data_IF_721057661130
#
_entry.id   IF_721057661130
#
_cell.length_a   1.000
_cell.length_b   1.000
_cell.length_c   1.000
_cell.angle_alpha   90.00
_cell.angle_beta   90.00
_cell.angle_gamma   90.00
#
_symmetry.space_group_name_H-M   'P 1'
#
loop_
_entity.id
_entity.type
_entity.pdbx_description
1 polymer ?
#
# COMPACT_ATOMS: atom_id res chain seq x y z
N UNK A 1 -4.64 9.44 20.54
CA UNK A 1 -4.86 9.51 19.24
C UNK A 1 -4.75 8.08 18.61
N UNK A 2 -5.23 7.11 17.81
CA UNK A 2 -5.29 5.94 17.83
C UNK A 2 -3.53 6.20 16.68
N UNK A 3 -3.10 4.67 16.85
CA UNK A 3 -1.72 4.76 15.86
C UNK A 3 -1.90 4.82 14.48
N UNK A 4 -1.72 4.99 13.41
CA UNK A 4 -1.54 5.08 12.12
C UNK A 4 -1.07 3.86 11.56
N UNK A 5 -1.26 2.98 10.55
CA UNK A 5 -1.16 1.81 9.93
C UNK A 5 -1.24 1.73 8.73
N UNK A 6 -0.24 1.67 7.57
CA UNK A 6 -0.50 1.40 6.67
C UNK A 6 -0.69 0.58 5.97
N UNK A 7 -1.04 0.01 5.06
CA UNK A 7 -1.23 -1.65 3.75
C UNK A 7 -1.03 -0.63 2.88
N UNK A 8 -0.30 -1.43 1.84
CA UNK A 8 0.02 -1.40 0.38
C UNK A 8 -0.45 -2.54 -0.05
N UNK A 9 -1.62 -2.53 -0.95
CA UNK A 9 -1.84 -3.77 -1.80
C UNK A 9 -0.87 -3.49 -3.09
N UNK A 10 -0.10 -4.66 -2.98
CA UNK A 10 0.75 -5.10 -4.38
C UNK A 10 0.66 -6.95 -4.78
N UNK A 11 0.17 -7.07 -4.62
CA UNK A 11 -0.54 -8.95 -5.16
C UNK A 11 -1.08 -8.99 -6.66
N UNK A 12 -1.52 -7.52 -7.74
CA UNK A 12 -2.13 -8.18 -8.32
C UNK A 12 -1.42 -8.18 -9.79
N UNK A 13 -1.84 -8.69 -10.98
CA UNK A 13 -0.90 -9.02 -11.75
C UNK A 13 -1.14 -7.30 -12.70
N UNK A 14 0.04 -7.03 -13.48
CA UNK A 14 0.56 -6.12 -14.87
C UNK A 14 0.24 -6.69 -15.56
N UNK A 15 -0.73 -7.06 -16.20
CA UNK A 15 -1.07 -8.15 -17.52
C UNK A 15 -0.24 -7.21 -18.96
N UNK A 16 -0.79 -5.89 -18.59
CA UNK A 16 -0.26 -4.61 -20.08
C UNK A 16 0.87 -4.53 -19.77
N UNK A 17 1.72 -5.05 -18.76
CA UNK A 17 3.53 -4.69 -18.81
C UNK A 17 3.59 -6.31 -19.55
N UNK A 18 3.30 -7.45 -19.51
CA UNK A 18 3.95 -8.58 -20.14
C UNK A 18 4.73 -8.82 -19.10
N UNK A 19 5.31 -9.44 -19.01
CA UNK A 19 6.39 -10.22 -18.16
C UNK A 19 6.52 -8.95 -17.26
N UNK A 20 6.89 -7.82 -17.19
CA UNK A 20 7.37 -7.18 -16.09
C UNK A 20 6.38 -6.59 -15.20
N UNK A 21 6.57 -6.62 -13.96
CA UNK A 21 5.78 -6.14 -13.07
C UNK A 21 5.96 -4.40 -12.60
N UNK A 22 5.02 -3.72 -12.64
CA UNK A 22 5.08 -2.43 -12.66
C UNK A 22 5.25 -2.40 -11.61
N UNK A 23 5.15 -2.58 -10.16
CA UNK A 23 5.81 -2.41 -9.16
C UNK A 23 7.13 -2.51 -8.82
N UNK A 24 7.75 -2.68 -10.17
CA UNK A 24 9.34 -2.75 -9.93
C UNK A 24 10.00 -1.88 -10.80
N UNK A 25 9.03 -0.98 -11.87
CA UNK A 25 9.87 -0.10 -12.24
C UNK A 25 10.55 1.22 -11.55
N UNK A 26 10.99 1.50 -11.91
CA UNK A 26 11.73 2.63 -11.31
C UNK A 26 10.78 4.24 -11.32
N UNK A 27 11.08 4.20 -9.96
CA UNK A 27 10.41 5.76 -10.20
C UNK A 27 11.17 6.99 -9.06
N UNK A 28 12.15 7.62 -9.73
CA UNK A 28 12.84 8.69 -8.63
C UNK A 28 14.46 7.96 -8.74
N UNK A 29 14.44 6.70 -8.87
CA UNK A 29 15.72 5.80 -9.16
C UNK A 29 15.80 4.92 -8.07
N UNK A 30 14.34 4.75 -8.05
CA UNK A 30 14.09 3.26 -6.90
C UNK A 30 12.91 2.66 -7.55
N UNK A 31 12.38 1.23 -7.34
CA UNK A 31 11.47 0.20 -7.40
C UNK A 31 10.13 1.16 -7.17
N UNK A 32 9.22 0.73 -7.57
CA UNK A 32 8.00 1.77 -7.90
C UNK A 32 7.67 1.46 -6.55
N UNK A 33 7.67 0.51 -6.02
CA UNK A 33 6.81 -0.16 -4.75
C UNK A 33 8.19 0.17 -3.50
N UNK A 34 8.71 0.61 -3.14
CA UNK A 34 10.19 0.92 -2.44
C UNK A 34 9.32 2.61 -2.50
N UNK A 35 9.56 3.34 -3.44
CA UNK A 35 9.09 4.55 -2.96
C UNK A 35 7.51 4.88 -2.74
N UNK A 36 6.55 3.88 -2.51
CA UNK A 36 5.60 3.91 -2.02
C UNK A 36 5.43 4.18 -0.56
N UNK A 37 6.29 2.76 -0.25
CA UNK A 37 6.71 2.61 1.21
C UNK A 37 7.07 3.61 1.37
N UNK A 38 8.38 4.61 1.03
CA UNK A 38 8.63 5.81 1.73
C UNK A 38 7.65 6.55 1.70
N UNK A 39 6.79 6.94 0.94
CA UNK A 39 5.65 8.10 1.19
C UNK A 39 4.80 7.34 2.39
N UNK A 40 4.16 6.10 2.59
CA UNK A 40 3.57 5.94 3.52
C UNK A 40 3.93 5.60 5.02
N UNK A 41 5.35 5.09 4.25
CA UNK A 41 6.08 5.12 5.79
C UNK A 41 6.57 6.49 6.54
N UNK A 42 6.55 7.52 6.56
CA UNK A 42 6.24 9.06 6.67
C UNK A 42 5.46 8.95 7.63
N UNK A 43 4.27 8.41 7.42
CA UNK A 43 3.00 8.77 8.39
C UNK A 43 2.31 7.69 9.13
N UNK A 44 3.33 6.29 9.05
CA UNK A 44 3.06 5.17 9.72
C UNK A 44 3.76 5.40 10.68
N UNK A 45 3.23 4.89 11.85
CA UNK A 45 4.16 4.60 12.93
C UNK A 45 4.48 3.64 13.24
N UNK A 46 3.77 1.95 12.17
CA UNK A 46 4.98 0.82 11.99
C UNK A 46 5.46 0.54 10.65
N UNK A 47 6.25 -0.22 10.63
CA UNK A 47 6.37 -0.72 9.29
C UNK A 47 5.09 -1.27 8.06
N UNK A 48 5.28 -0.54 7.26
CA UNK A 48 4.08 -0.34 5.95
C UNK A 48 4.22 -1.89 5.67
N UNK A 49 2.86 -1.93 5.70
CA UNK A 49 2.52 -3.60 5.36
C UNK A 49 2.46 -3.62 4.07
N UNK A 50 3.03 -4.77 3.15
CA UNK A 50 2.99 -4.62 1.68
C UNK A 50 2.09 -6.14 1.67
N UNK A 51 0.97 -6.12 0.87
CA UNK A 51 0.40 -7.52 0.38
C UNK A 51 0.89 -7.93 -0.57
N UNK A 52 1.79 -8.81 -0.91
CA UNK A 52 2.52 -10.08 -2.27
C UNK A 52 0.65 -10.38 -2.73
N UNK A 53 1.24 -11.11 -3.99
CA UNK A 53 0.90 -12.08 -5.12
C UNK A 53 1.58 -12.75 -5.63
N UNK A 54 1.23 -12.10 -7.02
CA UNK A 54 1.82 -12.91 -8.28
C UNK A 54 3.68 -12.37 -8.03
N UNK A 55 3.83 -11.37 -7.41
CA UNK A 55 5.35 -11.94 -7.66
C UNK A 55 6.36 -11.55 -6.26
N UNK A 56 5.87 -11.99 -5.50
CA UNK A 56 6.31 -11.96 -4.31
C UNK A 56 7.37 -11.83 -3.90
N UNK A 57 8.24 -12.80 -4.50
CA UNK A 57 9.69 -12.42 -4.48
C UNK A 57 10.55 -11.46 -4.84
N UNK A 58 9.66 -10.89 -6.04
CA UNK A 58 10.17 -9.60 -6.70
C UNK A 58 10.07 -8.77 -5.40
N UNK A 59 8.89 -8.84 -5.02
CA UNK A 59 8.71 -7.52 -4.41
C UNK A 59 9.05 -7.62 -2.89
N UNK A 60 9.21 -8.58 -2.38
CA UNK A 60 9.92 -9.12 -0.89
C UNK A 60 12.02 -8.13 -1.49
N UNK A 61 12.51 -8.26 -2.41
CA UNK A 61 13.37 -8.53 -2.64
C UNK A 61 13.62 -6.94 -2.89
N UNK A 62 12.71 -5.98 -3.37
CA UNK A 62 13.01 -4.63 -4.09
C UNK A 62 12.96 -4.17 -2.24
N UNK A 63 11.66 -4.52 -1.54
CA UNK A 63 11.77 -3.95 -0.25
C UNK A 63 13.10 -4.38 0.75
N UNK A 64 13.55 -4.86 0.97
CA UNK A 64 14.95 -5.33 1.64
C UNK A 64 15.68 -3.72 1.87
N UNK A 65 15.30 -3.98 2.94
CA UNK A 65 16.10 -2.84 4.11
C UNK A 65 14.93 -1.83 4.26
N UNK A 66 13.76 -1.29 4.18
CA UNK A 66 13.17 -0.37 3.70
C UNK A 66 11.88 -0.66 4.84
N UNK A 67 11.58 0.60 5.59
CA UNK A 67 10.26 0.19 6.71
C UNK A 67 8.92 -0.35 5.87
N UNK A 68 8.83 -1.42 5.69
CA UNK A 68 8.05 -2.37 5.12
C UNK A 68 7.96 -3.89 5.94
N UNK A 69 7.14 -4.26 5.97
CA UNK A 69 6.78 -6.02 5.83
C UNK A 69 5.88 -6.43 5.29
N UNK A 70 6.32 -7.65 4.74
CA UNK A 70 5.52 -8.28 3.74
C UNK A 70 4.49 -9.57 4.28
N UNK A 71 3.41 -9.48 3.47
CA UNK A 71 2.39 -10.91 3.79
C UNK A 71 2.28 -11.28 2.29
N UNK A 72 1.99 -12.14 2.25
CA UNK A 72 1.74 -13.18 1.53
C UNK A 72 0.10 -13.49 0.71
N UNK A 73 0.10 -13.24 -0.29
CA UNK A 73 -2.13 -13.15 -0.19
C UNK A 73 -2.16 -14.70 -1.22
N UNK A 74 -2.73 -15.73 -0.62
CA UNK A 74 -2.72 -16.77 -1.29
C UNK A 74 -3.82 -16.61 -2.40
N UNK A 75 -4.85 -15.89 -2.04
CA UNK A 75 -5.79 -15.77 -3.02
C UNK A 75 -5.60 -14.39 -3.65
N UNK A 76 -4.42 -14.18 -4.30
CA UNK A 76 -4.11 -12.89 -4.72
C UNK A 76 -5.13 -13.01 -6.57
N UNK A 77 -5.54 -14.13 -6.81
CA UNK A 77 -6.17 -14.22 -8.50
C UNK A 77 -7.38 -13.83 -8.13
N UNK A 78 -7.74 -14.17 -7.18
CA UNK A 78 -9.37 -14.16 -6.78
C UNK A 78 -10.26 -12.38 -6.52
N UNK A 79 -8.90 -11.45 -6.72
CA UNK A 79 -9.41 -10.03 -6.63
C UNK A 79 -8.55 -9.30 -5.77
N UNK A 80 -8.82 -8.03 -5.41
CA UNK A 80 -8.10 -7.76 -4.53
C UNK A 80 -8.89 -7.70 -3.68
N UNK A 81 -10.20 -7.43 -3.52
CA UNK A 81 -10.55 -7.29 -1.78
C UNK A 81 -10.21 -8.39 -0.65
N UNK A 82 -9.14 -9.86 -1.64
CA UNK A 82 -9.08 -10.81 -0.66
C UNK A 82 -7.78 -10.25 -0.26
N UNK A 83 -7.15 -9.30 -1.19
CA UNK A 83 -5.76 -8.33 0.01
C UNK A 83 -5.96 -7.73 0.66
N UNK A 84 -6.97 -7.01 0.61
CA UNK A 84 -7.77 -5.92 1.71
C UNK A 84 -8.18 -7.08 2.96
N UNK A 85 -8.89 -7.86 2.78
CA UNK A 85 -9.15 -8.56 4.16
C UNK A 85 -7.52 -9.65 4.83
N UNK A 86 -6.59 -9.92 3.35
CA UNK A 86 -5.49 -10.48 4.15
C UNK A 86 -4.56 -9.49 4.96
N UNK A 87 -4.40 -8.53 4.32
CA UNK A 87 -3.65 -6.96 4.77
C UNK A 87 -4.51 -6.56 6.89
N UNK A 88 -5.70 -6.19 6.38
CA UNK A 88 -6.46 -6.02 7.86
C UNK A 88 -6.17 -7.46 8.73
N UNK A 89 -6.19 -8.69 8.47
CA UNK A 89 -5.93 -9.17 9.57
C UNK A 89 -4.55 -9.39 10.27
N UNK A 90 -3.49 -8.28 9.82
CA UNK A 90 -2.13 -8.38 10.37
C UNK A 90 -2.60 -7.18 11.12
N UNK A 91 -3.29 -6.64 11.28
CA UNK A 91 -3.26 -5.10 12.17
C UNK A 91 -3.61 -5.06 13.35
N UNK A 92 -3.72 -4.49 14.36
CA UNK A 92 -4.54 -4.60 15.36
C UNK A 92 -6.01 -3.90 15.24
N UNK A 93 -7.12 -4.05 15.39
CA UNK A 93 -8.16 -3.71 15.28
C UNK A 93 -8.48 -2.33 16.12
N UNK A 94 -7.85 -1.48 16.72
CA UNK A 94 -7.85 -0.16 17.89
C UNK A 94 -6.78 0.64 16.85
N UNK A 95 -6.76 0.60 15.60
CA UNK A 95 -5.25 0.79 14.60
C UNK A 95 -6.06 1.80 13.67
N UNK A 96 -6.18 3.08 13.32
CA UNK A 96 -6.32 3.72 12.33
C UNK A 96 -5.65 2.90 11.14
N UNK A 97 -6.44 2.76 9.72
CA UNK A 97 -5.65 2.31 8.70
C UNK A 97 -5.86 2.69 7.48
N UNK A 98 -4.67 3.06 7.13
CA UNK A 98 -4.43 3.30 5.51
C UNK A 98 -4.16 2.65 4.78
N UNK A 99 -5.51 2.29 2.99
CA UNK A 99 -5.09 0.86 2.70
C UNK A 99 -4.68 2.12 1.00
N UNK A 100 -3.69 1.56 0.28
CA UNK A 100 -3.17 2.08 -0.71
C UNK A 100 -2.74 1.20 -1.81
N UNK A 101 -2.87 1.74 -3.07
CA UNK A 101 -2.74 0.51 -4.15
C UNK A 101 -0.72 1.01 -4.27
N UNK A 102 -0.19 -0.09 -4.83
CA UNK A 102 1.36 0.04 -4.71
C UNK A 102 1.81 0.98 -5.85
N UNK A 103 1.13 0.68 -7.18
CA UNK A 103 1.30 1.90 -8.04
C UNK A 103 0.29 3.12 -8.66
N UNK A 104 0.64 3.82 -6.90
CA UNK A 104 0.11 5.71 -7.17
C UNK A 104 0.78 6.15 -7.09
N UNK A 105 2.13 6.54 -7.60
CA UNK A 105 3.69 7.28 -7.56
C UNK A 105 3.24 8.71 -7.33
N UNK A 106 2.24 9.33 -8.05
CA UNK A 106 1.77 10.96 -7.70
C UNK A 106 1.20 11.27 -6.36
N UNK A 107 0.80 10.14 -5.55
CA UNK A 107 0.60 10.55 -4.39
C UNK A 107 1.70 10.71 -3.27
N UNK A 108 1.34 12.11 -2.89
CA UNK A 108 2.45 12.28 -1.68
C UNK A 108 2.08 12.05 -0.28
N UNK A 109 3.01 12.67 0.37
CA UNK A 109 3.22 12.47 2.00
C UNK A 109 2.07 13.33 2.44
N UNK A 110 2.08 14.57 1.86
CA UNK A 110 1.32 15.65 1.80
C UNK A 110 -0.41 15.51 1.62
N UNK A 111 -0.80 14.31 0.79
CA UNK A 111 -2.13 13.40 0.53
C UNK A 111 -2.33 13.14 1.60
N UNK A 112 -1.74 12.44 1.76
CA UNK A 112 -1.75 11.24 2.83
C UNK A 112 -2.14 12.20 4.15
N UNK A 113 -1.09 12.94 4.46
CA UNK A 113 -1.82 14.10 5.80
C UNK A 113 -3.00 14.63 5.72
N UNK A 114 -3.25 14.61 4.65
CA UNK A 114 -5.05 15.69 4.41
C UNK A 114 -5.97 14.85 4.46
N UNK A 115 -5.46 13.30 4.06
CA UNK A 115 -7.04 12.28 4.43
C UNK A 115 -6.73 11.88 5.38
N UNK A 116 -6.02 11.22 6.17
CA UNK A 116 -5.32 11.51 7.53
C UNK A 116 -6.44 12.41 8.48
N UNK A 117 -6.11 13.50 8.43
CA UNK A 117 -6.87 14.66 8.89
C UNK A 117 -8.28 14.84 8.45
N UNK A 118 -8.88 14.56 7.51
CA UNK A 118 -10.36 14.17 7.13
C UNK A 118 -10.98 13.00 7.81
N UNK A 119 -10.42 11.82 7.73
CA UNK A 119 -10.78 10.59 8.45
C UNK A 119 -11.03 11.24 10.02
N UNK A 120 -9.75 11.60 11.00
CA UNK A 120 -9.89 12.00 12.27
C UNK A 120 -11.09 12.90 12.20
N UNK A 121 -11.48 13.58 11.40
CA UNK A 121 -12.40 14.56 11.75
C UNK A 121 -13.77 14.29 11.47
N UNK A 122 -13.73 13.14 10.38
CA UNK A 122 -14.81 12.97 10.23
C UNK A 122 -15.90 11.84 11.61
N UNK A 123 -14.36 10.73 12.16
CA UNK A 123 -15.08 9.83 13.45
C UNK A 123 -15.98 9.39 12.80
N UNK A 124 -15.74 8.65 11.72
CA UNK A 124 -16.91 7.58 11.52
C UNK A 124 -16.26 6.29 10.87
N UNK A 125 -15.25 6.09 10.65
CA UNK A 125 -14.44 5.22 10.45
C UNK A 125 -13.15 4.83 10.54
N UNK A 126 -12.43 3.62 10.59
CA UNK A 126 -11.32 3.68 10.97
C UNK A 126 -10.60 3.37 9.57
N UNK A 127 -10.99 3.09 8.51
CA UNK A 127 -10.14 3.16 7.62
C UNK A 127 -10.13 3.72 6.82
N UNK A 128 -9.36 4.18 5.95
CA UNK A 128 -8.95 5.37 4.93
C UNK A 128 -8.73 4.58 3.66
N UNK A 129 -8.91 5.00 2.43
CA UNK A 129 -8.56 4.63 1.59
C UNK A 129 -8.36 5.47 0.52
N UNK A 130 -6.92 6.10 -0.15
CA UNK A 130 -6.73 7.23 -0.67
C UNK A 130 -7.27 6.82 -2.13
N UNK A 131 -8.01 7.92 -2.91
CA UNK A 131 -8.29 8.23 -4.50
C UNK A 131 -8.33 8.85 -4.56
N UNK A 132 -7.02 8.76 -6.04
CA UNK A 132 -6.33 9.55 -6.68
C UNK A 132 -7.32 10.02 -7.85
N UNK A 133 -7.81 11.31 -7.98
CA UNK A 133 -9.00 11.50 -9.60
C UNK A 133 -7.61 11.30 -10.59
N UNK A 134 -6.46 11.26 -11.00
CA UNK A 134 -6.53 11.73 -12.12
C UNK A 134 -6.06 10.28 -12.78
N UNK A 135 -6.33 9.18 -11.90
CA UNK A 135 -6.19 7.87 -12.54
C UNK A 135 -7.13 7.65 -13.39
N UNK A 136 -8.19 8.30 -13.53
CA UNK A 136 -9.36 8.40 -14.19
C UNK A 136 -9.09 9.55 -15.98
N UNK A 137 -8.72 9.61 -15.74
CA UNK A 137 -7.99 10.60 -17.08
C UNK A 137 -8.23 9.81 -18.42
#
# INVERSE_FOLDING_TARGET
MSEVAAILLAAGFSRRMGARNKLLLPVGGVPMIRHMVNVYGAISERPVLVVTGHAAKDIEAALSGSFARTVFNPDYAQGQATSVVCGLREVDPATDVLIGLGDQPLLTVKDLHALLTMHRAADTSRISIPVYQQQRG
#
